data_IF_465168444065
#
_entry.id   IF_465168444065
#
_cell.length_a   1.000
_cell.length_b   1.000
_cell.length_c   1.000
_cell.angle_alpha   90.00
_cell.angle_beta   90.00
_cell.angle_gamma   90.00
#
_symmetry.space_group_name_H-M   'P 1'
#
loop_
_entity.id
_entity.type
_entity.pdbx_description
1 polymer ?
#
# COMPACT_ATOMS: atom_id res chain seq x y z
N UNK A 1 5.84 8.21 -12.49
CA UNK A 1 5.79 9.03 -14.24
C UNK A 1 4.41 10.52 -14.00
N UNK A 2 4.35 11.23 -12.79
CA UNK A 2 3.75 12.10 -12.65
C UNK A 2 4.71 13.35 -12.36
N UNK A 3 5.88 13.28 -11.85
CA UNK A 3 6.51 14.62 -10.92
C UNK A 3 8.33 14.52 -11.32
N UNK A 4 8.36 13.60 -12.05
CA UNK A 4 9.70 13.76 -12.39
C UNK A 4 11.41 13.58 -11.21
N UNK A 5 10.69 13.76 -10.07
CA UNK A 5 10.91 13.26 -9.41
C UNK A 5 11.65 11.65 -8.50
N UNK A 6 12.52 11.21 -8.46
CA UNK A 6 12.82 9.66 -8.66
C UNK A 6 12.62 9.23 -6.99
N UNK A 7 11.16 9.20 -6.79
CA UNK A 7 10.78 9.35 -5.27
C UNK A 7 10.54 7.55 -4.90
N UNK A 8 10.79 6.54 -6.09
CA UNK A 8 11.52 5.62 -6.15
C UNK A 8 11.90 4.62 -4.81
N UNK A 9 12.95 5.33 -4.37
CA UNK A 9 13.52 5.08 -3.48
C UNK A 9 12.68 4.88 -1.74
N UNK A 10 12.05 6.35 -1.66
CA UNK A 10 11.29 6.24 -0.39
C UNK A 10 10.10 5.44 -0.59
N UNK A 11 9.31 5.57 -2.47
CA UNK A 11 8.30 4.04 -2.00
C UNK A 11 8.56 2.73 -1.56
N UNK A 12 10.58 2.77 -2.14
CA UNK A 12 11.12 1.31 -1.99
C UNK A 12 10.95 0.99 -0.46
N UNK A 13 11.39 1.89 0.02
CA UNK A 13 11.58 2.27 1.84
C UNK A 13 10.61 2.14 2.62
N UNK A 14 9.39 2.85 2.23
CA UNK A 14 8.28 2.90 2.90
C UNK A 14 7.72 1.62 3.11
N UNK A 15 7.53 0.46 1.64
CA UNK A 15 7.14 -0.43 1.51
C UNK A 15 8.17 -2.03 2.28
N UNK A 16 8.91 -1.70 2.03
CA UNK A 16 9.92 -2.99 3.33
C UNK A 16 9.99 -2.12 4.72
N UNK A 17 9.65 -1.22 4.89
CA UNK A 17 9.33 -0.57 6.30
C UNK A 17 8.23 -1.16 6.75
N UNK A 18 7.11 -0.73 6.52
CA UNK A 18 5.87 -1.51 6.36
C UNK A 18 5.76 -2.79 6.82
N UNK A 19 6.21 -3.72 6.12
CA UNK A 19 6.49 -4.78 5.67
C UNK A 19 7.32 -5.71 6.92
N UNK A 20 8.51 -4.96 7.31
CA UNK A 20 9.14 -5.46 8.16
C UNK A 20 8.60 -4.93 9.85
N UNK A 21 7.71 -3.82 9.77
CA UNK A 21 7.02 -3.34 10.89
C UNK A 21 5.75 -4.18 11.16
N UNK A 22 5.57 -5.29 9.97
CA UNK A 22 4.24 -5.89 10.21
C UNK A 22 4.72 -6.93 11.24
N UNK A 23 5.93 -7.73 10.36
CA UNK A 23 6.77 -8.98 10.57
C UNK A 23 6.72 -9.35 11.73
N UNK A 24 7.15 -7.71 12.28
CA UNK A 24 8.16 -7.73 13.55
C UNK A 24 6.80 -7.70 14.82
N UNK A 25 6.18 -6.97 14.78
CA UNK A 25 4.91 -6.87 15.47
C UNK A 25 3.95 -8.36 15.92
N UNK A 26 3.67 -9.40 14.53
CA UNK A 26 3.41 -10.37 14.65
C UNK A 26 4.21 -11.45 15.10
N UNK A 27 5.76 -11.57 15.23
CA UNK A 27 6.64 -12.37 15.78
C UNK A 27 6.83 -11.82 17.46
N UNK A 28 6.29 -10.68 17.49
CA UNK A 28 6.23 -10.58 19.12
C UNK A 28 4.75 -10.90 19.55
N UNK A 29 3.78 -10.47 19.48
CA UNK A 29 2.44 -11.03 19.32
C UNK A 29 2.42 -12.55 19.97
N UNK A 30 3.19 -13.38 19.08
CA UNK A 30 3.17 -14.76 18.45
C UNK A 30 4.14 -15.35 20.13
N UNK A 31 5.29 -14.74 20.48
CA UNK A 31 6.06 -15.11 21.47
C UNK A 31 5.43 -14.65 22.70
N UNK A 32 4.26 -13.68 22.99
CA UNK A 32 4.30 -13.09 24.13
C UNK A 32 2.84 -14.32 24.09
N UNK A 33 1.92 -14.71 23.16
CA UNK A 33 1.01 -16.18 23.58
C UNK A 33 1.90 -17.49 23.66
N UNK A 34 3.14 -16.99 23.02
CA UNK A 34 3.69 -19.06 23.38
C UNK A 34 4.10 -18.78 24.92
N UNK A 35 4.72 -17.18 25.63
CA UNK A 35 5.23 -17.48 26.93
C UNK A 35 3.69 -17.56 27.66
N UNK A 36 2.66 -17.00 27.37
CA UNK A 36 1.17 -17.28 28.20
C UNK A 36 0.96 -18.91 28.20
N UNK A 37 1.06 -19.43 27.52
CA UNK A 37 0.85 -21.01 27.11
C UNK A 37 1.75 -21.90 27.98
N UNK A 38 3.10 -21.28 28.49
CA UNK A 38 3.70 -22.32 29.74
C UNK A 38 4.83 -22.62 28.28
N UNK A 39 5.07 -22.27 27.43
CA UNK A 39 6.16 -22.98 26.35
C UNK A 39 7.31 -22.22 27.29
N UNK A 40 7.92 -23.14 27.29
CA UNK A 40 9.85 -23.61 27.52
C UNK A 40 10.71 -23.49 26.67
N UNK A 41 11.21 -22.90 26.58
CA UNK A 41 12.55 -22.49 25.22
C UNK A 41 13.76 -23.37 26.25
N UNK A 42 14.29 -24.50 25.21
CA UNK A 42 14.97 -25.36 24.99
C UNK A 42 14.62 -26.38 26.16
N UNK A 43 13.23 -26.75 26.39
CA UNK A 43 13.45 -27.83 27.47
C UNK A 43 12.69 -29.48 26.46
N UNK A 44 13.56 -30.43 26.73
CA UNK A 44 13.01 -31.56 25.44
C UNK A 44 11.40 -31.49 25.37
N UNK A 45 11.02 -31.86 27.02
CA UNK A 45 9.45 -31.89 27.56
C UNK A 45 8.91 -30.99 27.68
N UNK A 46 7.97 -30.46 26.74
CA UNK A 46 6.86 -29.92 26.90
C UNK A 46 5.58 -30.10 27.55
N UNK A 47 5.27 -29.25 28.51
CA UNK A 47 3.88 -29.34 29.21
C UNK A 47 2.92 -29.67 28.05
N UNK A 48 1.74 -30.33 28.00
CA UNK A 48 0.92 -30.79 27.13
C UNK A 48 0.05 -29.41 27.21
N UNK A 49 -0.31 -28.21 27.48
CA UNK A 49 -0.69 -26.66 27.78
C UNK A 49 0.01 -26.74 26.95
N UNK A 50 0.94 -26.33 26.51
CA UNK A 50 2.12 -25.45 25.71
C UNK A 50 2.24 -26.62 24.39
N UNK A 51 1.84 -27.74 24.00
CA UNK A 51 1.67 -28.07 22.82
C UNK A 51 0.17 -27.53 22.10
N UNK A 52 -0.41 -27.77 23.10
CA UNK A 52 -2.44 -26.98 22.76
C UNK A 52 -1.77 -25.63 22.27
N UNK A 53 -1.25 -24.97 23.11
CA UNK A 53 -1.29 -23.37 22.69
C UNK A 53 -1.00 -23.35 21.40
N UNK A 54 0.63 -23.91 21.34
CA UNK A 54 1.78 -24.00 19.74
C UNK A 54 0.29 -24.78 18.61
N UNK A 55 -0.41 -25.48 19.10
CA UNK A 55 -1.46 -26.13 17.78
C UNK A 55 -2.75 -24.90 17.58
N UNK A 56 -3.45 -24.66 18.36
CA UNK A 56 -4.41 -23.42 18.52
C UNK A 56 -3.99 -22.32 18.14
N UNK A 57 -2.84 -22.19 18.08
CA UNK A 57 -1.68 -20.92 17.68
C UNK A 57 -1.57 -21.05 15.89
N UNK A 58 -1.44 -22.07 15.65
CA UNK A 58 -1.00 -22.28 14.19
C UNK A 58 -2.59 -22.25 13.63
N UNK A 59 -3.22 -23.32 14.16
CA UNK A 59 -4.58 -23.51 13.43
C UNK A 59 -5.91 -21.73 13.34
N UNK A 60 -6.00 -21.80 14.89
CA UNK A 60 -6.77 -20.62 14.66
C UNK A 60 -6.15 -19.18 14.05
N UNK A 61 -4.69 -19.01 14.76
CA UNK A 61 -3.80 -17.76 14.12
C UNK A 61 -4.25 -17.67 12.73
N UNK A 62 -3.54 -18.82 12.07
CA UNK A 62 -3.48 -18.91 10.48
C UNK A 62 -4.91 -18.87 9.70
N UNK A 63 -6.00 -19.35 10.61
CA UNK A 63 -7.55 -19.11 10.35
C UNK A 63 -8.20 -17.89 10.38
N UNK A 64 -7.44 -16.97 11.49
CA UNK A 64 -7.53 -15.47 11.57
C UNK A 64 -7.03 -14.81 10.83
N UNK A 65 -5.63 -14.39 10.90
CA UNK A 65 -5.40 -13.98 9.43
C UNK A 65 -5.82 -14.27 7.76
N UNK A 66 -5.99 -15.27 7.77
CA UNK A 66 -6.92 -15.57 6.57
C UNK A 66 -7.82 -14.96 6.34
N UNK A 67 -8.92 -14.67 7.55
CA UNK A 67 -9.99 -14.30 7.53
C UNK A 67 -10.22 -12.37 7.33
N UNK A 68 -9.30 -12.19 8.51
CA UNK A 68 -8.61 -10.77 7.94
C UNK A 68 -8.44 -10.54 6.59
N UNK A 69 -7.43 -11.05 6.06
CA UNK A 69 -7.11 -11.15 4.94
C UNK A 69 -7.91 -11.15 4.02
N UNK A 70 -9.12 -11.85 3.98
CA UNK A 70 -10.13 -11.87 2.98
C UNK A 70 -11.25 -10.79 3.22
N UNK A 71 -11.18 -10.58 4.72
CA UNK A 71 -11.96 -9.41 4.76
C UNK A 71 -11.68 -8.38 4.26
N UNK A 72 -10.19 -7.86 4.55
CA UNK A 72 -9.34 -7.11 3.80
C UNK A 72 -9.51 -6.68 2.07
N UNK A 73 -9.67 -8.14 1.81
CA UNK A 73 -9.61 -8.21 0.06
C UNK A 73 -11.00 -7.85 -0.27
N UNK A 74 -11.92 -7.65 0.51
CA UNK A 74 -13.48 -7.91 0.14
C UNK A 74 -13.96 -6.25 0.39
N UNK A 75 -13.12 -5.57 1.23
CA UNK A 75 -13.36 -4.68 2.07
C UNK A 75 -13.23 -3.32 1.37
N UNK A 76 -11.60 -3.44 0.24
CA UNK A 76 -10.88 -2.71 -0.43
C UNK A 76 -11.94 -2.91 -1.63
N UNK A 77 -12.35 -1.77 -2.41
CA UNK A 77 -13.06 -0.73 -3.02
C UNK A 77 -12.05 -1.22 -4.52
N UNK A 78 -11.15 -1.91 -4.57
CA UNK A 78 -10.63 -2.32 -5.71
C UNK A 78 -11.32 -3.46 -6.82
N UNK A 79 -12.40 -2.57 -7.40
CA UNK A 79 -13.65 -2.95 -7.98
C UNK A 79 -12.93 -3.45 -9.58
N UNK A 80 -13.01 -4.81 -9.71
CA UNK A 80 -11.57 -5.07 -11.20
C UNK A 80 -12.79 -3.66 -12.55
N UNK A 81 -13.72 -3.43 -11.90
CA UNK A 81 -14.61 -2.55 -13.36
C UNK A 81 -13.90 -0.83 -12.75
N UNK A 82 -13.66 -0.54 -11.41
CA UNK A 82 -13.52 0.91 -11.09
C UNK A 82 -11.75 0.97 -11.65
N UNK A 83 -10.88 -0.16 -11.84
CA UNK A 83 -9.71 0.13 -11.76
C UNK A 83 -9.70 -0.23 -13.59
N UNK A 84 -10.14 -1.19 -14.02
CA UNK A 84 -10.41 -1.03 -15.88
C UNK A 84 -10.94 0.27 -16.22
N UNK A 85 -11.83 0.61 -15.69
CA UNK A 85 -12.43 2.38 -16.02
C UNK A 85 -11.43 3.07 -15.74
N UNK A 86 -10.60 3.31 -14.29
CA UNK A 86 -9.60 4.12 -14.25
C UNK A 86 -8.50 3.67 -15.55
N UNK A 87 -7.73 2.68 -16.06
CA UNK A 87 -6.74 2.88 -16.64
C UNK A 87 -7.38 2.63 -18.63
N UNK A 88 -8.49 2.52 -18.46
CA UNK A 88 -9.25 2.82 -20.15
C UNK A 88 -9.22 4.37 -20.09
N UNK A 89 -9.27 5.04 -19.20
CA UNK A 89 -9.34 6.93 -19.16
C UNK A 89 -7.33 7.05 -19.34
N UNK A 90 -7.14 6.78 -18.36
CA UNK A 90 -5.26 7.26 -18.63
C UNK A 90 -4.77 6.54 -19.72
N UNK A 91 -5.14 5.60 -20.62
CA UNK A 91 -4.66 5.06 -21.48
C UNK A 91 -5.34 6.03 -22.95
N UNK A 92 -6.49 6.20 -22.73
CA UNK A 92 -7.00 7.43 -23.86
C UNK A 92 -6.31 8.82 -23.66
N UNK A 93 -5.74 9.50 -22.42
CA UNK A 93 -5.53 10.57 -22.17
C UNK A 93 -4.23 10.79 -22.79
N UNK A 94 -3.49 9.04 -22.16
CA UNK A 94 -2.06 9.03 -23.52
C UNK A 94 -1.62 9.09 -24.62
N UNK A 95 -3.48 8.99 -25.64
CA UNK A 95 -3.66 8.62 -26.52
C UNK A 95 -4.03 10.27 -27.22
N UNK A 96 -3.64 11.37 -27.09
CA UNK A 96 -4.18 12.47 -26.96
C UNK A 96 -5.55 12.56 -27.15
N UNK A 97 -6.43 11.90 -26.13
CA UNK A 97 -7.89 12.19 -26.34
C UNK A 97 -7.63 13.70 -25.65
N UNK A 98 -9.13 14.53 -26.09
CA UNK A 98 -9.50 15.11 -25.41
C UNK A 98 -10.17 15.27 -24.47
N UNK A 99 -9.41 16.08 -22.74
CA UNK A 99 -10.17 15.96 -21.44
C UNK A 99 -11.44 15.92 -21.42
N UNK A 100 -12.09 16.82 -22.13
CA UNK A 100 -13.78 17.23 -22.85
C UNK A 100 -14.86 15.88 -22.89
N UNK A 101 -14.22 15.14 -23.66
CA UNK A 101 -14.92 13.53 -23.39
C UNK A 101 -15.01 12.69 -22.61
N UNK A 102 -14.63 13.46 -21.45
CA UNK A 102 -14.54 12.06 -20.33
C UNK A 102 -16.18 11.76 -20.11
N UNK A 103 -16.40 10.44 -19.91
CA UNK A 103 -17.83 9.89 -19.40
C UNK A 103 -17.63 10.12 -18.15
N UNK A 104 -18.69 10.96 -17.52
CA UNK A 104 -19.28 10.97 -16.04
C UNK A 104 -18.96 10.31 -14.91
N UNK A 105 -18.79 9.19 -15.31
CA UNK A 105 -18.80 7.39 -14.76
C UNK A 105 -17.08 7.71 -14.19
N UNK A 106 -16.19 7.98 -15.53
CA UNK A 106 -14.32 7.58 -15.10
C UNK A 106 -13.99 9.07 -14.51
N UNK A 107 -14.70 10.13 -14.74
CA UNK A 107 -14.48 11.34 -13.97
C UNK A 107 -14.24 11.03 -12.74
N UNK A 108 -15.51 10.94 -11.86
CA UNK A 108 -15.86 10.35 -10.55
C UNK A 108 -15.16 9.51 -9.86
N UNK A 109 -14.51 7.98 -11.02
CA UNK A 109 -13.81 7.43 -10.62
C UNK A 109 -11.91 7.99 -10.38
N UNK A 110 -11.57 8.49 -11.12
CA UNK A 110 -10.42 9.46 -11.69
C UNK A 110 -10.61 10.55 -9.95
N UNK A 111 -11.38 10.85 -9.51
CA UNK A 111 -11.56 11.93 -8.61
C UNK A 111 -11.67 11.22 -7.36
N UNK A 112 -12.43 10.05 -6.73
CA UNK A 112 -12.12 9.22 -5.81
C UNK A 112 -10.66 8.49 -5.40
N UNK A 113 -10.19 7.73 -6.69
CA UNK A 113 -9.01 6.89 -6.49
C UNK A 113 -7.84 8.16 -6.26
N UNK A 114 -7.79 9.60 -6.93
CA UNK A 114 -6.81 10.16 -6.66
C UNK A 114 -6.60 11.38 -6.03
N UNK A 115 -8.02 11.77 -5.18
CA UNK A 115 -8.17 12.94 -4.53
C UNK A 115 -8.28 14.32 -4.88
N UNK A 116 -7.92 14.27 -6.08
CA UNK A 116 -7.75 15.50 -6.93
C UNK A 116 -8.99 15.89 -7.65
N UNK A 117 -9.47 16.95 -7.87
CA UNK A 117 -10.69 17.19 -8.68
C UNK A 117 -9.50 16.82 -10.32
N UNK A 118 -10.47 16.59 -11.22
CA UNK A 118 -10.34 15.77 -12.26
C UNK A 118 -9.69 17.24 -13.13
N UNK A 119 -10.08 18.47 -13.25
CA UNK A 119 -9.98 19.65 -14.35
C UNK A 119 -8.10 20.13 -13.57
N UNK A 120 -7.91 19.72 -12.33
CA UNK A 120 -6.77 19.69 -11.64
C UNK A 120 -5.70 18.87 -12.44
N UNK A 121 -5.74 17.53 -12.59
CA UNK A 121 -5.47 16.52 -13.32
C UNK A 121 -5.05 16.23 -15.06
N UNK A 122 -3.78 16.31 -15.28
CA UNK A 122 -3.12 15.84 -16.23
C UNK A 122 -2.83 17.56 -17.08
N UNK A 123 -3.03 18.49 -16.22
CA UNK A 123 -2.18 19.83 -16.95
C UNK A 123 -1.10 19.79 -17.00
N UNK A 124 -0.79 20.23 -18.09
CA UNK A 124 0.66 20.88 -18.90
C UNK A 124 0.91 21.85 -18.14
N UNK A 125 3.03 21.18 -17.71
CA UNK A 125 3.09 22.10 -16.36
C UNK A 125 3.87 22.89 -17.11
N UNK A 126 3.60 24.60 -17.38
CA UNK A 126 3.60 25.60 -17.69
C UNK A 126 5.05 25.63 -17.88
N UNK A 127 5.93 25.58 -19.17
CA UNK A 127 7.30 25.66 -19.31
C UNK A 127 8.45 26.45 -18.58
N UNK A 128 7.56 27.57 -17.71
CA UNK A 128 8.19 28.36 -17.08
C UNK A 128 8.67 27.33 -15.26
N UNK A 129 8.38 26.81 -15.14
CA UNK A 129 8.80 26.02 -13.53
C UNK A 129 9.99 25.23 -14.29
N UNK A 130 10.38 25.20 -15.25
CA UNK A 130 11.73 24.53 -15.64
C UNK A 130 12.98 25.09 -15.26
N UNK A 131 12.72 26.31 -15.04
CA UNK A 131 14.41 27.15 -14.83
C UNK A 131 14.54 26.42 -13.28
N UNK A 132 15.99 25.75 -13.31
CA UNK A 132 16.61 25.50 -12.09
C UNK A 132 16.91 27.18 -11.63
N UNK A 133 16.72 27.23 -10.45
CA UNK A 133 17.02 28.30 -9.08
C UNK A 133 18.94 28.78 -9.37
N UNK A 134 19.32 29.78 -9.81
CA UNK A 134 20.49 29.65 -10.19
C UNK A 134 21.47 29.62 -8.90
N UNK A 135 22.12 28.95 -8.58
CA UNK A 135 22.91 28.71 -7.98
C UNK A 135 23.24 30.11 -7.18
N UNK A 136 23.56 29.99 -5.65
CA UNK A 136 23.54 30.88 -4.77
C UNK A 136 25.38 31.61 -5.03
N UNK A 137 25.68 32.13 -5.40
CA UNK A 137 27.08 32.83 -5.68
C UNK A 137 28.03 33.04 -5.10
N UNK A 138 28.60 32.05 -4.60
CA UNK A 138 29.94 32.20 -3.97
C UNK A 138 30.66 33.51 -3.57
N UNK A 139 30.09 33.92 -2.83
CA UNK A 139 30.88 35.34 -2.02
C UNK A 139 32.48 34.46 -1.50
N UNK A 140 33.13 34.87 -2.01
CA UNK A 140 34.55 35.68 -1.95
C UNK A 140 34.88 35.84 -0.37
#
# INVERSE_FOLDING_TARGET
>A
MITRQRREGLFAAVMTFSRKTTVAIATFAVGLLLQSGGFVKGSVNQPQEAIDTIAILLFAGTAGLLLIALWQALTFHLNKQTHKIFVDEVDRLKANGLKHDVTPEARRIVEDLTGYDYDQLWCDIPAEKRRPEPAPSAQR
#
